data_IF_921173717504
#
_entry.id   IF_921173717504
#
_cell.length_a   1.000
_cell.length_b   1.000
_cell.length_c   1.000
_cell.angle_alpha   90.00
_cell.angle_beta   90.00
_cell.angle_gamma   90.00
#
_symmetry.space_group_name_H-M   'P 1'
#
loop_
_entity.id
_entity.type
_entity.pdbx_description
1 polymer ?
#
# COMPACT_ATOMS: atom_id res chain seq x y z
N UNK A 1 -31.57 0.61 -41.86
CA UNK A 1 -30.58 -0.05 -41.24
C UNK A 1 -29.41 -0.29 -41.70
N UNK A 2 -28.20 0.49 -41.57
CA UNK A 2 -26.77 -0.49 -42.14
C UNK A 2 -26.40 -0.58 -40.48
N UNK A 3 -26.07 -2.13 -40.99
CA UNK A 3 -25.18 -3.00 -40.06
C UNK A 3 -23.54 -2.26 -40.19
N UNK A 4 -22.87 -1.68 -39.31
CA UNK A 4 -21.69 -1.73 -38.75
C UNK A 4 -21.40 -2.86 -38.27
N UNK A 5 -20.78 -3.55 -39.16
CA UNK A 5 -19.75 -4.56 -38.51
C UNK A 5 -18.38 -4.22 -37.86
N UNK A 6 -18.16 -4.85 -37.16
CA UNK A 6 -17.16 -4.15 -36.06
C UNK A 6 -16.32 -4.84 -36.70
N UNK A 7 -14.75 -4.29 -37.26
CA UNK A 7 -13.65 -4.38 -37.51
C UNK A 7 -13.01 -5.22 -36.40
N UNK A 8 -12.35 -6.34 -36.99
CA UNK A 8 -11.14 -6.79 -35.88
C UNK A 8 -10.29 -5.41 -35.67
N UNK A 9 -9.98 -5.18 -34.18
CA UNK A 9 -9.18 -4.37 -34.04
C UNK A 9 -7.50 -4.67 -35.10
N UNK A 10 -7.00 -3.70 -35.54
CA UNK A 10 -5.41 -4.40 -35.81
C UNK A 10 -4.72 -4.38 -34.96
N UNK A 11 -3.75 -5.52 -35.68
CA UNK A 11 -2.84 -5.81 -34.01
C UNK A 11 -1.22 -4.62 -34.43
N UNK A 12 -1.45 -3.38 -34.01
CA UNK A 12 -0.14 -2.90 -34.50
C UNK A 12 -0.81 -1.19 -34.39
N UNK A 13 -1.13 -0.45 -33.94
CA UNK A 13 -1.22 0.39 -32.83
C UNK A 13 0.03 0.66 -32.20
N UNK A 14 0.70 1.75 -32.29
CA UNK A 14 1.64 1.94 -31.72
C UNK A 14 1.53 1.90 -30.31
N UNK A 15 2.14 1.47 -29.20
CA UNK A 15 1.83 1.54 -27.66
C UNK A 15 2.40 2.42 -27.22
N UNK A 16 1.85 3.97 -27.62
CA UNK A 16 2.13 5.11 -27.55
C UNK A 16 0.43 5.73 -26.96
N UNK A 17 0.81 6.61 -25.91
CA UNK A 17 -0.26 7.58 -25.73
C UNK A 17 -0.39 9.20 -26.41
N UNK A 18 -1.62 9.17 -26.75
CA UNK A 18 -1.85 10.48 -27.83
C UNK A 18 -1.82 11.41 -26.57
N UNK A 19 -1.54 12.83 -27.24
CA UNK A 19 -2.04 14.29 -26.43
C UNK A 19 -2.90 14.35 -26.29
N UNK A 20 -3.13 14.55 -24.82
CA UNK A 20 -4.29 14.70 -24.40
C UNK A 20 -4.18 15.95 -23.05
N UNK A 21 -5.48 15.98 -22.38
CA UNK A 21 -5.71 16.84 -20.83
C UNK A 21 -5.77 16.24 -19.74
N UNK A 22 -5.26 15.73 -18.99
CA UNK A 22 -5.81 14.94 -17.71
C UNK A 22 -5.37 16.02 -16.27
N UNK A 23 -5.79 15.96 -15.29
CA UNK A 23 -5.32 16.67 -14.07
C UNK A 23 -4.46 16.07 -13.07
N UNK A 24 -3.58 16.70 -12.77
CA UNK A 24 -2.75 16.37 -11.43
C UNK A 24 -3.59 15.91 -10.43
N UNK A 25 -3.11 14.64 -9.94
CA UNK A 25 -3.94 14.01 -8.82
C UNK A 25 -3.28 14.74 -7.72
N UNK A 26 -2.25 16.02 -7.72
CA UNK A 26 -2.09 16.63 -6.54
C UNK A 26 -2.39 17.81 -6.12
N UNK A 27 -1.92 18.20 -7.47
CA UNK A 27 -2.21 19.57 -7.12
C UNK A 27 -3.51 20.67 -8.11
N UNK A 28 -4.09 19.53 -8.62
CA UNK A 28 -5.13 19.24 -9.44
C UNK A 28 -5.47 20.54 -10.52
N UNK A 29 -3.65 20.82 -11.44
CA UNK A 29 -3.70 21.71 -12.65
C UNK A 29 -3.75 20.87 -13.80
N UNK A 30 -4.79 21.37 -14.54
CA UNK A 30 -4.54 20.58 -15.80
C UNK A 30 -3.79 20.97 -16.09
N UNK A 31 -3.03 19.32 -17.10
CA UNK A 31 -1.48 19.74 -17.58
C UNK A 31 -2.14 19.16 -19.10
N UNK A 32 -1.85 19.69 -20.03
CA UNK A 32 -2.00 19.01 -21.49
C UNK A 32 -0.29 18.26 -21.77
N UNK A 33 -0.47 16.69 -21.70
CA UNK A 33 0.40 15.81 -21.64
C UNK A 33 0.76 15.70 -23.23
N UNK A 34 1.83 16.06 -23.69
CA UNK A 34 2.63 15.54 -25.33
C UNK A 34 2.02 14.21 -25.53
N UNK A 35 2.16 13.61 -26.68
CA UNK A 35 1.95 12.44 -26.97
C UNK A 35 3.60 11.81 -26.79
N UNK A 36 2.76 10.81 -25.34
CA UNK A 36 3.96 9.94 -25.11
C UNK A 36 4.70 8.88 -25.31
N UNK A 37 6.04 8.24 -25.82
CA UNK A 37 6.43 6.90 -26.77
C UNK A 37 6.60 6.33 -25.42
N UNK A 38 7.10 5.02 -26.23
CA UNK A 38 7.44 3.79 -25.11
C UNK A 38 9.01 4.41 -24.91
N UNK A 39 9.03 4.10 -23.15
CA UNK A 39 10.07 4.53 -22.15
C UNK A 39 10.53 6.09 -22.50
N UNK A 40 9.08 7.24 -22.49
CA UNK A 40 9.12 8.11 -22.07
C UNK A 40 8.21 8.52 -20.67
N UNK A 41 8.19 9.51 -19.99
CA UNK A 41 8.10 10.14 -18.76
C UNK A 41 7.23 11.44 -18.89
N UNK A 42 6.18 11.35 -18.29
CA UNK A 42 5.57 12.98 -17.63
C UNK A 42 5.32 13.63 -16.69
N UNK A 43 6.08 14.11 -16.12
CA UNK A 43 5.71 15.74 -14.74
C UNK A 43 4.69 16.85 -14.65
N UNK A 44 4.14 16.92 -13.52
CA UNK A 44 3.62 17.98 -13.35
C UNK A 44 4.55 19.40 -13.47
N UNK A 45 4.25 20.09 -14.30
CA UNK A 45 5.14 21.70 -14.50
C UNK A 45 4.68 22.65 -12.28
N UNK A 46 3.71 22.24 -11.86
CA UNK A 46 3.13 23.05 -10.93
C UNK A 46 3.77 22.45 -9.49
N UNK A 47 3.88 21.14 -9.51
CA UNK A 47 3.93 20.48 -8.10
C UNK A 47 5.18 19.11 -8.59
N UNK A 48 5.76 19.08 -9.53
CA UNK A 48 6.61 17.92 -9.79
C UNK A 48 6.28 16.37 -9.36
N UNK A 49 4.82 16.30 -9.86
CA UNK A 49 4.11 14.75 -9.27
C UNK A 49 4.66 14.50 -10.74
N UNK A 50 5.15 12.82 -10.84
CA UNK A 50 4.91 12.05 -11.79
C UNK A 50 3.46 11.59 -12.49
N UNK A 51 3.17 11.71 -13.47
CA UNK A 51 2.06 11.93 -14.24
C UNK A 51 1.49 10.39 -14.84
N UNK A 52 2.51 10.10 -15.49
CA UNK A 52 2.38 9.35 -16.81
C UNK A 52 3.96 8.79 -17.05
N UNK A 53 4.11 7.32 -16.85
CA UNK A 53 5.46 6.77 -18.07
C UNK A 53 4.80 5.36 -18.82
N UNK A 54 5.17 5.62 -19.77
CA UNK A 54 5.00 4.31 -20.72
C UNK A 54 6.04 3.22 -20.64
N UNK A 55 5.82 2.29 -20.02
CA UNK A 55 7.04 0.71 -19.72
C UNK A 55 7.36 0.49 -21.33
N UNK A 56 8.57 -0.13 -21.18
CA UNK A 56 8.95 -0.60 -22.66
C UNK A 56 8.12 -1.79 -23.16
N UNK A 57 7.70 -2.51 -22.22
CA UNK A 57 7.26 -3.70 -22.90
C UNK A 57 5.50 -3.32 -21.89
N UNK A 58 4.67 -2.72 -22.13
CA UNK A 58 3.51 -2.52 -21.14
C UNK A 58 2.43 -3.55 -21.07
N UNK A 59 2.40 -4.74 -22.11
CA UNK A 59 1.86 -5.48 -22.00
C UNK A 59 2.69 -7.10 -21.51
N UNK A 60 3.43 -7.72 -22.42
CA UNK A 60 4.45 -9.07 -21.52
C UNK A 60 4.89 -8.79 -20.14
N UNK A 61 5.65 -7.37 -19.92
CA UNK A 61 6.16 -7.54 -19.12
C UNK A 61 5.31 -7.62 -17.61
N UNK A 62 4.08 -6.67 -17.35
CA UNK A 62 3.58 -6.71 -16.06
C UNK A 62 2.82 -8.92 -16.15
N UNK A 63 2.28 -9.52 -17.20
CA UNK A 63 1.77 -10.58 -17.54
C UNK A 63 2.52 -11.48 -17.19
N UNK A 64 4.40 -11.37 -17.56
CA UNK A 64 5.03 -12.44 -17.15
C UNK A 64 5.09 -12.34 -15.71
N UNK A 65 5.40 -11.27 -15.43
CA UNK A 65 5.96 -10.95 -13.49
C UNK A 65 4.83 -11.23 -12.51
N UNK A 66 3.13 -10.83 -13.04
CA UNK A 66 2.66 -11.62 -12.54
C UNK A 66 2.23 -13.17 -12.15
N UNK A 67 2.50 -13.66 -13.42
CA UNK A 67 2.65 -15.21 -13.26
C UNK A 67 3.90 -15.85 -12.79
N UNK A 68 4.99 -15.20 -13.10
CA UNK A 68 6.03 -15.82 -11.52
C UNK A 68 5.98 -15.27 -10.02
N UNK A 69 5.15 -14.08 -9.85
CA UNK A 69 4.55 -13.93 -8.54
C UNK A 69 3.74 -14.57 -8.60
N UNK A 70 2.91 -14.90 -8.51
CA UNK A 70 1.57 -16.07 -8.64
C UNK A 70 2.16 -17.34 -8.27
N UNK A 71 3.20 -17.92 -8.99
CA UNK A 71 3.77 -19.56 -8.41
C UNK A 71 4.99 -19.02 -7.36
N UNK A 72 5.83 -17.96 -7.53
CA UNK A 72 6.13 -18.09 -5.87
C UNK A 72 5.44 -17.25 -5.16
N UNK A 73 4.23 -17.18 -5.12
CA UNK A 73 3.21 -17.11 -3.65
C UNK A 73 3.10 -18.49 -3.44
N UNK A 74 2.49 -19.24 -4.33
CA UNK A 74 2.09 -20.78 -4.33
C UNK A 74 2.71 -21.44 -3.39
N UNK A 75 4.41 -21.12 -3.98
CA UNK A 75 5.58 -22.33 -3.42
C UNK A 75 5.79 -21.32 -2.07
N UNK A 76 5.55 -20.28 -1.87
CA UNK A 76 5.49 -19.64 -0.37
C UNK A 76 4.54 -20.35 0.64
N UNK A 77 3.37 -20.75 0.65
CA UNK A 77 2.46 -21.26 1.19
C UNK A 77 2.68 -22.80 1.39
N UNK A 78 3.20 -23.45 0.53
CA UNK A 78 3.78 -24.67 0.24
C UNK A 78 4.78 -25.40 1.35
N UNK A 79 5.85 -24.38 1.64
CA UNK A 79 6.85 -24.69 2.41
C UNK A 79 6.86 -24.20 4.04
N UNK A 80 8.01 -24.48 4.58
CA UNK A 80 8.00 -24.02 5.55
C UNK A 80 8.59 -22.72 5.72
N UNK A 81 8.24 -21.63 6.29
CA UNK A 81 8.86 -20.43 6.86
C UNK A 81 10.56 -20.22 6.99
N UNK A 82 10.58 -21.10 8.53
CA UNK A 82 11.25 -21.65 9.44
C UNK A 82 11.40 -22.55 10.15
N UNK A 83 12.96 -22.95 9.82
CA UNK A 83 13.20 -24.29 10.97
C UNK A 83 14.17 -23.85 12.40
N UNK A 84 13.41 -23.79 13.31
CA UNK A 84 13.83 -23.93 14.55
C UNK A 84 14.56 -25.88 14.67
N UNK A 85 15.68 -26.04 15.53
CA UNK A 85 16.33 -26.58 15.15
C UNK A 85 16.51 -26.76 17.10
N UNK A 86 15.77 -27.38 17.74
CA UNK A 86 15.75 -27.49 19.22
C UNK A 86 16.53 -28.93 19.85
N UNK A 87 17.39 -28.85 20.31
CA UNK A 87 18.22 -29.94 20.70
C UNK A 87 17.65 -31.92 19.51
N UNK A 88 17.21 -31.54 18.52
CA UNK A 88 17.36 -32.39 18.09
C UNK A 88 15.65 -32.64 17.16
N UNK A 89 14.48 -32.01 17.82
CA UNK A 89 13.40 -31.87 16.95
C UNK A 89 13.08 -30.16 17.01
N UNK A 90 12.84 -30.43 14.69
CA UNK A 90 13.16 -29.90 14.06
C UNK A 90 10.92 -28.80 13.75
N UNK A 91 10.71 -28.21 14.59
CA UNK A 91 10.24 -27.15 14.45
C UNK A 91 10.22 -26.84 12.96
N UNK A 92 9.33 -26.80 12.20
CA UNK A 92 9.04 -26.11 11.14
C UNK A 92 7.55 -25.20 10.94
N UNK A 93 7.28 -24.28 10.98
CA UNK A 93 6.61 -23.43 10.93
C UNK A 93 6.30 -21.90 9.52
N UNK A 94 4.79 -22.87 9.29
CA UNK A 94 4.58 -22.41 7.79
C UNK A 94 3.64 -21.00 7.57
N UNK A 95 3.54 -19.99 6.79
CA UNK A 95 2.89 -18.73 7.16
C UNK A 95 1.37 -19.19 7.72
N UNK A 96 0.78 -19.93 7.25
CA UNK A 96 -0.58 -20.71 7.52
C UNK A 96 -0.15 -20.99 8.81
N UNK A 97 0.57 -21.34 9.34
CA UNK A 97 0.68 -22.51 10.50
C UNK A 97 0.66 -20.88 11.50
N UNK A 98 1.45 -19.21 11.50
CA UNK A 98 1.78 -18.44 11.97
C UNK A 98 0.20 -17.92 12.36
N UNK A 99 -0.80 -17.50 11.12
CA UNK A 99 -1.88 -17.31 11.24
C UNK A 99 -2.75 -18.13 11.89
N UNK A 100 -2.98 -19.28 11.87
CA UNK A 100 -4.02 -19.93 12.73
C UNK A 100 -3.01 -19.76 14.54
N UNK A 101 -2.14 -20.29 14.58
CA UNK A 101 -1.31 -19.91 15.87
C UNK A 101 -2.18 -18.47 16.51
N UNK A 102 -1.78 -17.56 16.01
CA UNK A 102 -2.28 -16.34 16.18
C UNK A 102 -3.97 -16.27 16.64
N UNK A 103 -4.72 -16.75 15.91
CA UNK A 103 -6.32 -16.94 15.60
C UNK A 103 -7.16 -17.68 16.98
N UNK A 104 -5.78 -18.70 17.23
CA UNK A 104 -6.24 -19.40 18.85
C UNK A 104 -6.11 -18.84 19.89
N UNK A 105 -5.20 -17.97 19.83
CA UNK A 105 -4.77 -17.26 21.13
C UNK A 105 -5.93 -16.00 20.92
N UNK A 106 -7.05 -15.54 20.72
CA UNK A 106 -8.21 -14.28 20.37
C UNK A 106 -7.11 -13.35 19.49
N UNK A 107 -6.12 -13.15 19.00
CA UNK A 107 -5.76 -12.10 18.19
C UNK A 107 -6.09 -11.85 16.82
N UNK A 108 -7.72 -12.20 16.59
CA UNK A 108 -8.25 -12.36 15.44
C UNK A 108 -7.70 -11.14 14.18
N UNK A 109 -7.99 -9.92 14.80
CA UNK A 109 -6.91 -8.29 14.10
C UNK A 109 -5.68 -8.59 13.42
N UNK A 110 -5.53 -9.34 14.21
CA UNK A 110 -3.42 -9.68 13.56
C UNK A 110 -3.81 -10.77 13.09
N UNK A 111 -4.18 -11.96 12.77
CA UNK A 111 -4.23 -12.98 12.14
C UNK A 111 -4.83 -12.61 10.76
N UNK A 112 -5.77 -11.88 10.79
CA UNK A 112 -6.84 -11.29 9.80
C UNK A 112 -5.83 -10.65 8.79
N UNK A 113 -4.95 -9.03 9.42
CA UNK A 113 -4.08 -8.15 8.88
C UNK A 113 -3.18 -8.74 7.87
N UNK A 114 -3.05 -10.39 8.70
CA UNK A 114 -1.97 -10.78 8.07
C UNK A 114 -2.03 -11.70 6.77
N UNK A 115 -3.11 -12.39 6.85
CA UNK A 115 -3.54 -13.11 5.68
C UNK A 115 -4.21 -11.82 4.55
N UNK A 116 -4.97 -10.68 5.09
CA UNK A 116 -5.55 -10.17 4.15
C UNK A 116 -4.24 -9.44 3.29
N UNK A 117 -3.21 -9.20 4.30
CA UNK A 117 -2.00 -7.94 3.40
C UNK A 117 -1.13 -9.07 2.88
N UNK A 118 -0.72 -10.21 3.26
CA UNK A 118 0.29 -10.96 2.89
C UNK A 118 -0.36 -12.00 1.73
N UNK A 119 -1.41 -12.54 1.80
CA UNK A 119 -1.49 -13.27 1.16
C UNK A 119 -2.59 -13.19 0.07
N UNK A 120 -4.26 -12.81 0.44
CA UNK A 120 -4.98 -12.84 0.36
C UNK A 120 -5.69 -11.45 -0.90
N UNK A 121 -4.71 -9.86 -0.72
CA UNK A 121 -4.81 -8.94 -1.49
C UNK A 121 -3.91 -9.21 -2.60
N UNK A 122 -2.68 -9.94 -2.45
CA UNK A 122 -1.59 -10.12 -3.42
C UNK A 122 -1.67 -11.11 -4.53
N UNK A 123 -3.21 -12.01 -3.92
CA UNK A 123 -3.41 -12.88 -4.47
C UNK A 123 -4.28 -12.56 -5.57
N UNK A 124 -5.21 -12.03 -4.97
CA UNK A 124 -6.57 -10.97 -5.82
C UNK A 124 -6.08 -10.20 -6.98
N UNK A 125 -4.98 -9.25 -6.54
CA UNK A 125 -4.28 -8.51 -7.16
C UNK A 125 -3.79 -9.14 -8.68
N UNK A 126 -3.04 -10.15 -8.41
CA UNK A 126 -1.94 -11.40 -9.15
C UNK A 126 -3.20 -11.36 -10.25
N UNK A 127 -4.22 -12.35 -10.15
CA UNK A 127 -5.36 -12.82 -10.33
C UNK A 127 -5.74 -11.56 -11.15
N UNK A 128 -6.15 -10.71 -10.65
CA UNK A 128 -6.94 -9.53 -11.62
C UNK A 128 -6.03 -8.94 -12.81
N UNK A 129 -4.52 -8.57 -12.25
CA UNK A 129 -3.61 -8.40 -13.29
C UNK A 129 -3.77 -9.49 -14.31
N UNK A 130 -3.24 -10.63 -14.33
CA UNK A 130 -3.50 -11.35 -15.24
C UNK A 130 -4.83 -11.46 -16.02
N UNK A 131 -5.42 -11.61 -15.40
CA UNK A 131 -6.87 -11.64 -16.25
C UNK A 131 -7.22 -10.22 -17.34
N UNK A 132 -6.59 -9.22 -16.41
CA UNK A 132 -6.91 -7.75 -17.22
C UNK A 132 -5.83 -7.57 -18.84
N UNK A 133 -4.59 -7.86 -17.86
CA UNK A 133 -3.44 -8.13 -19.39
C UNK A 133 -3.66 -9.09 -20.76
N UNK A 134 -4.85 -10.31 -20.21
CA UNK A 134 -4.15 -11.36 -20.96
C UNK A 134 -5.79 -11.15 -22.08
N UNK A 135 -6.71 -10.47 -21.36
CA UNK A 135 -7.59 -9.56 -22.24
C UNK A 135 -6.97 -8.48 -22.88
N UNK A 136 -6.32 -7.75 -22.92
CA UNK A 136 -5.77 -6.65 -23.58
C UNK A 136 -4.66 -7.64 -24.41
N UNK A 137 -4.20 -8.10 -24.24
CA UNK A 137 -2.84 -8.93 -25.65
C UNK A 137 -3.48 -9.97 -26.42
N UNK A 138 -4.87 -10.61 -26.00
CA UNK A 138 -5.73 -11.23 -26.95
C UNK A 138 -7.01 -10.22 -27.71
N UNK A 139 -6.43 -8.40 -27.12
CA UNK A 139 -7.59 -7.61 -28.00
C UNK A 139 -9.32 -8.21 -28.07
N UNK A 140 -9.76 -8.98 -26.76
CA UNK A 140 -10.80 -9.89 -26.36
C UNK A 140 -11.71 -8.61 -25.39
N UNK A 141 -12.77 -8.42 -25.60
CA UNK A 141 -13.62 -7.25 -24.75
C UNK A 141 -14.25 -8.50 -23.44
N UNK A 142 -13.38 -8.43 -22.57
CA UNK A 142 -13.68 -9.31 -21.71
C UNK A 142 -14.70 -8.73 -20.64
N UNK A 143 -15.56 -9.60 -19.66
CA UNK A 143 -16.57 -9.00 -18.74
C UNK A 143 -15.96 -8.49 -17.63
N UNK A 144 -16.32 -6.92 -17.34
CA UNK A 144 -15.59 -6.31 -16.06
C UNK A 144 -14.30 -5.65 -16.04
N UNK A 145 -13.44 -5.72 -17.46
CA UNK A 145 -12.20 -4.67 -17.64
C UNK A 145 -11.89 -3.57 -16.67
N UNK A 146 -13.65 -2.94 -17.14
CA UNK A 146 -13.20 -1.41 -16.30
C UNK A 146 -13.37 -1.27 -14.77
N UNK A 147 -14.72 -1.90 -14.23
CA UNK A 147 -14.61 -1.94 -12.85
C UNK A 147 -12.76 -2.45 -11.99
N UNK A 148 -12.90 -3.89 -12.46
CA UNK A 148 -11.38 -4.30 -12.38
C UNK A 148 -10.03 -3.82 -12.44
N UNK A 149 -9.81 -2.86 -13.59
CA UNK A 149 -8.78 -1.78 -13.38
C UNK A 149 -9.25 -1.04 -12.61
N UNK A 150 -10.23 -0.11 -11.89
CA UNK A 150 -10.05 0.24 -10.89
C UNK A 150 -9.95 -0.01 -9.33
N UNK A 151 -10.32 -1.51 -9.04
CA UNK A 151 -9.63 -2.40 -8.56
C UNK A 151 -8.44 -2.69 -7.83
N UNK A 152 -7.50 -2.50 -8.84
CA UNK A 152 -6.13 -2.75 -9.04
C UNK A 152 -5.47 -1.45 -8.29
N UNK A 153 -5.75 -0.52 -9.23
CA UNK A 153 -5.66 0.84 -7.86
C UNK A 153 -5.81 0.85 -6.71
N UNK A 154 -7.06 0.09 -6.39
CA UNK A 154 -7.34 0.11 -5.08
C UNK A 154 -6.42 -0.72 -3.85
N UNK A 155 -5.99 -2.04 -4.29
CA UNK A 155 -5.62 -3.12 -3.66
C UNK A 155 -4.03 -2.93 -3.43
N UNK A 156 -3.43 -1.86 -4.62
CA UNK A 156 -2.26 -1.84 -4.75
C UNK A 156 -1.43 -1.21 -3.38
N UNK A 157 -1.94 0.02 -2.39
CA UNK A 157 -1.35 0.19 -1.61
C UNK A 157 -1.56 -0.74 -0.53
N UNK A 158 -1.85 -1.43 -0.02
CA UNK A 158 -2.76 -2.37 0.77
C UNK A 158 -1.73 -3.87 0.67
N UNK A 159 -1.08 -3.91 -0.48
CA UNK A 159 0.18 -4.94 -0.51
C UNK A 159 0.91 -4.72 0.25
N UNK A 160 1.70 -5.50 1.45
CA UNK A 160 2.68 -5.03 2.34
C UNK A 160 3.51 -6.56 2.28
N UNK A 161 3.85 -7.34 1.47
CA UNK A 161 4.94 -7.84 1.55
C UNK A 161 5.76 -8.15 1.61
N UNK A 162 6.23 -6.94 0.84
CA UNK A 162 8.11 -6.36 1.04
C UNK A 162 8.17 -6.18 2.96
N UNK A 163 6.82 -5.05 3.48
CA UNK A 163 7.28 -4.46 5.20
C UNK A 163 7.50 -5.95 5.98
N UNK A 164 6.54 -6.82 5.29
CA UNK A 164 6.64 -8.03 5.89
C UNK A 164 7.72 -8.72 6.06
N UNK A 165 8.35 -9.35 4.47
CA UNK A 165 9.76 -9.65 4.87
C UNK A 165 10.58 -8.71 5.64
N UNK A 166 10.84 -7.35 5.21
CA UNK A 166 11.65 -7.02 6.23
C UNK A 166 11.55 -7.08 7.41
N UNK A 167 9.90 -7.34 8.27
CA UNK A 167 9.42 -7.74 10.00
C UNK A 167 10.40 -8.91 10.34
N UNK A 168 10.57 -9.98 9.00
CA UNK A 168 10.57 -11.09 9.50
C UNK A 168 12.09 -11.55 9.79
N UNK A 169 12.77 -11.29 9.11
CA UNK A 169 14.56 -10.61 8.89
C UNK A 169 14.63 -10.11 10.03
N UNK A 170 14.08 -8.46 10.67
CA UNK A 170 14.29 -7.99 11.79
C UNK A 170 14.00 -9.15 12.80
N UNK A 171 12.89 -9.47 13.00
CA UNK A 171 12.33 -10.36 14.20
C UNK A 171 13.46 -12.05 14.03
N UNK A 172 14.02 -12.31 12.86
CA UNK A 172 15.10 -13.62 13.06
C UNK A 172 16.11 -12.28 13.66
N UNK A 173 16.79 -11.24 13.27
CA UNK A 173 17.80 -10.75 13.54
C UNK A 173 18.08 -10.98 15.39
N UNK A 174 16.83 -10.19 16.00
CA UNK A 174 16.48 -10.52 17.19
C UNK A 174 16.63 -12.27 17.83
N UNK A 175 16.14 -12.66 17.64
CA UNK A 175 15.99 -14.36 17.77
C UNK A 175 17.59 -14.95 17.85
N UNK A 176 18.26 -14.44 16.54
CA UNK A 176 19.69 -15.27 16.15
C UNK A 176 20.45 -15.06 17.46
N UNK A 177 20.16 -13.66 18.35
CA UNK A 177 20.69 -13.51 19.48
C UNK A 177 20.51 -14.79 20.68
N UNK A 178 19.39 -15.58 20.31
CA UNK A 178 18.81 -16.83 21.48
C UNK A 178 18.83 -17.94 21.11
N UNK A 179 18.80 -17.96 19.60
CA UNK A 179 19.10 -19.29 19.12
C UNK A 179 19.31 -19.36 17.46
N UNK A 180 19.91 -21.01 17.48
CA UNK A 180 20.00 -21.33 15.79
C UNK A 180 18.94 -21.37 14.92
N UNK A 181 18.88 -20.38 14.31
CA UNK A 181 17.41 -20.01 13.19
C UNK A 181 18.20 -20.03 11.65
N UNK A 182 17.39 -21.19 11.17
CA UNK A 182 17.51 -21.57 10.31
C UNK A 182 16.82 -20.85 8.87
N UNK A 183 16.71 -21.01 7.36
CA UNK A 183 16.11 -20.25 6.47
C UNK A 183 15.38 -21.37 5.87
N UNK A 184 14.18 -21.71 6.05
CA UNK A 184 13.30 -22.25 4.94
C UNK A 184 13.36 -22.10 3.42
N UNK A 185 13.02 -22.69 2.86
CA UNK A 185 12.64 -22.55 1.38
C UNK A 185 11.33 -21.10 0.97
N UNK A 186 10.40 -21.67 1.65
CA UNK A 186 9.86 -20.19 1.87
C UNK A 186 9.65 -18.95 2.05
N UNK A 187 11.28 -18.80 2.56
CA UNK A 187 11.85 -17.18 2.79
C UNK A 187 12.18 -16.58 1.18
N UNK A 188 13.36 -17.99 0.64
CA UNK A 188 13.00 -17.37 -0.39
C UNK A 188 12.31 -17.09 -1.29
N UNK A 189 11.31 -18.13 -1.62
CA UNK A 189 9.62 -17.69 -2.25
C UNK A 189 9.70 -16.16 -1.93
N UNK A 190 9.25 -16.19 -0.70
CA UNK A 190 8.96 -14.90 -0.40
C UNK A 190 9.40 -13.93 -0.38
N UNK A 191 11.06 -13.79 -0.86
CA UNK A 191 11.80 -12.58 -1.72
C UNK A 191 11.94 -12.95 -2.71
N UNK A 192 11.73 -13.43 -3.41
CA UNK A 192 11.63 -13.49 -4.75
C UNK A 192 9.97 -13.04 -5.10
N UNK A 193 8.98 -13.36 -4.33
CA UNK A 193 7.88 -13.07 -4.37
C UNK A 193 7.95 -11.51 -4.65
N UNK A 194 7.96 -10.52 -3.01
CA UNK A 194 8.29 -9.79 -2.58
C UNK A 194 8.67 -8.63 -4.20
N UNK A 195 9.64 -8.85 -4.72
CA UNK A 195 10.41 -8.68 -5.83
C UNK A 195 9.31 -8.42 -6.62
N UNK A 196 9.14 -9.56 -7.04
CA UNK A 196 8.23 -9.64 -8.57
C UNK A 196 6.43 -9.27 -8.10
N UNK A 197 6.55 -9.10 -7.25
CA UNK A 197 4.87 -8.12 -6.57
C UNK A 197 5.09 -6.98 -6.69
N UNK A 198 6.34 -6.49 -6.60
CA UNK A 198 6.95 -5.07 -6.55
C UNK A 198 7.06 -4.51 -7.74
N UNK A 199 7.40 -5.28 -8.59
CA UNK A 199 7.62 -4.91 -9.32
C UNK A 199 6.85 -5.49 -10.62
N UNK A 200 5.32 -6.05 -10.64
CA UNK A 200 4.35 -5.72 -10.99
C UNK A 200 3.35 -5.12 -10.98
N UNK A 201 3.74 -4.07 -9.62
CA UNK A 201 2.96 -2.89 -9.74
C UNK A 201 3.49 -1.62 -9.74
N UNK A 202 4.64 -1.31 -9.83
CA UNK A 202 5.90 -0.81 -10.98
C UNK A 202 5.56 -0.35 -11.97
N UNK A 203 5.39 -1.67 -12.98
CA UNK A 203 5.19 -1.67 -14.31
C UNK A 203 3.65 -1.62 -15.01
N UNK A 204 2.77 -1.46 -13.62
CA UNK A 204 1.46 -0.71 -13.79
C UNK A 204 0.96 0.13 -14.20
N UNK A 205 1.08 1.39 -15.19
CA UNK A 205 0.68 2.04 -15.18
C UNK A 205 -1.15 2.89 -15.46
N UNK A 206 -1.68 2.77 -14.15
CA UNK A 206 -3.14 3.06 -14.14
C UNK A 206 -4.15 4.00 -15.19
N UNK A 207 -2.92 5.15 -15.34
CA UNK A 207 -3.85 5.91 -16.55
C UNK A 207 -3.36 4.52 -17.78
N UNK A 208 -2.37 4.67 -18.07
CA UNK A 208 -2.23 3.78 -19.55
C UNK A 208 -3.48 2.57 -19.42
N UNK A 209 -3.31 2.20 -18.45
CA UNK A 209 -4.19 0.71 -18.26
C UNK A 209 -5.61 1.08 -18.84
N UNK A 210 -6.20 2.32 -17.98
CA UNK A 210 -7.64 2.51 -18.16
C UNK A 210 -7.52 3.20 -20.00
N UNK A 211 -6.71 4.10 -20.41
CA UNK A 211 -6.67 4.26 -21.56
C UNK A 211 -6.62 3.24 -22.73
N UNK A 212 -6.43 1.94 -22.00
CA UNK A 212 -5.96 0.93 -23.18
C UNK A 212 -7.49 0.13 -23.17
N UNK A 213 -7.93 0.37 -21.85
CA UNK A 213 -9.60 -0.54 -21.82
C UNK A 213 -10.78 -0.17 -22.44
N UNK A 214 -10.39 1.45 -22.27
CA UNK A 214 -11.51 2.28 -23.09
C UNK A 214 -11.25 2.40 -24.67
N UNK A 215 -10.67 2.04 -25.19
CA UNK A 215 -10.35 1.90 -26.35
C UNK A 215 -10.61 0.63 -27.16
N UNK A 216 -10.73 -1.10 -25.88
CA UNK A 216 -10.58 -2.33 -26.44
C UNK A 216 -12.24 -2.06 -26.45
N UNK A 217 -13.25 -0.93 -25.55
CA UNK A 217 -14.69 -0.93 -25.78
C UNK A 217 -15.18 0.38 -26.99
N UNK A 218 -14.02 0.46 -27.40
CA UNK A 218 -14.53 1.72 -28.81
C UNK A 218 -14.84 3.25 -28.27
N UNK A 219 -14.41 3.48 -27.11
CA UNK A 219 -14.55 4.58 -26.83
C UNK A 219 -12.77 5.50 -26.48
N UNK A 220 -12.71 6.28 -26.87
CA UNK A 220 -11.31 7.11 -27.07
C UNK A 220 -11.34 8.25 -25.96
N UNK A 221 -10.51 8.31 -24.79
CA UNK A 221 -10.75 9.21 -23.65
C UNK A 221 -10.40 10.01 -23.95
N UNK A 222 -9.35 9.97 -25.06
CA UNK A 222 -8.47 11.52 -25.21
C UNK A 222 -9.39 12.76 -26.61
N UNK A 223 -10.50 12.06 -27.18
CA UNK A 223 -11.28 13.04 -27.86
C UNK A 223 -12.41 13.48 -27.48
N UNK A 224 -12.62 14.73 -27.13
CA UNK A 224 -13.63 15.39 -26.65
C UNK A 224 -13.33 16.41 -25.59
N UNK A 225 -13.23 17.47 -25.86
CA UNK A 225 -12.64 18.21 -25.32
C UNK A 225 -13.64 19.99 -25.42
N UNK A 226 -14.73 20.14 -24.52
CA UNK A 226 -15.27 21.54 -24.31
C UNK A 226 -16.02 21.76 -23.22
N UNK A 227 -16.36 22.81 -22.28
CA UNK A 227 -17.51 23.13 -21.35
C UNK A 227 -16.70 22.22 -19.95
N UNK A 228 -17.20 22.68 -18.58
CA UNK A 228 -16.51 22.51 -17.28
C UNK A 228 -16.21 21.04 -16.96
N UNK A 229 -15.46 20.74 -17.21
CA UNK A 229 -14.97 19.28 -16.36
C UNK A 229 -13.82 19.40 -15.47
N UNK A 230 -14.05 18.30 -14.64
CA UNK A 230 -13.70 17.69 -13.91
C UNK A 230 -12.93 16.40 -14.02
N UNK A 231 -11.08 16.55 -13.92
CA UNK A 231 -10.73 15.13 -13.64
C UNK A 231 -10.85 14.40 -12.87
N UNK A 232 -11.18 12.92 -13.52
CA UNK A 232 -11.29 11.81 -12.70
C UNK A 232 -9.93 11.45 -11.80
N UNK A 233 -10.36 10.89 -9.99
CA UNK A 233 -9.38 10.40 -9.27
C UNK A 233 -8.91 9.43 -9.33
N UNK A 234 -9.68 8.45 -10.14
CA UNK A 234 -9.43 7.51 -10.47
C UNK A 234 -8.72 7.06 -11.62
N UNK A 235 -8.60 7.51 -12.85
CA UNK A 235 -8.40 7.13 -14.42
C UNK A 235 -7.63 8.22 -14.90
N UNK A 236 -7.56 9.76 -13.89
CA UNK A 236 -7.01 11.07 -14.36
C UNK A 236 -7.78 11.72 -15.40
N UNK A 237 -8.61 11.40 -16.33
CA UNK A 237 -9.52 12.07 -17.89
C UNK A 237 -10.22 12.63 -17.17
N UNK A 238 -10.67 13.77 -17.57
CA UNK A 238 -11.58 14.75 -17.88
C UNK A 238 -13.12 14.19 -18.16
N UNK A 239 -13.58 14.17 -17.09
CA UNK A 239 -15.40 14.42 -17.80
C UNK A 239 -15.75 15.43 -17.37
N UNK A 240 -16.99 15.63 -18.05
CA UNK A 240 -18.11 16.72 -17.43
C UNK A 240 -18.56 17.11 -16.43
N UNK A 241 -18.66 18.60 -15.55
CA UNK A 241 -18.63 18.59 -14.26
C UNK A 241 -20.47 18.10 -14.35
N UNK A 242 -21.01 17.92 -15.61
CA UNK A 242 -22.44 17.44 -15.35
C UNK A 242 -23.23 16.14 -15.18
N UNK A 243 -21.97 15.47 -15.12
CA UNK A 243 -21.96 13.96 -14.96
C UNK A 243 -21.74 13.59 -13.24
N UNK A 244 -21.94 12.72 -12.49
CA UNK A 244 -22.09 12.26 -11.35
C UNK A 244 -21.08 10.66 -11.23
N UNK A 245 -20.73 10.81 -12.52
CA UNK A 245 -20.02 9.07 -12.98
C UNK A 245 -18.82 9.50 -13.88
N UNK A 246 -17.93 9.42 -13.90
CA UNK A 246 -16.71 9.17 -15.04
C UNK A 246 -17.25 8.10 -16.03
N UNK A 247 -17.40 8.81 -17.24
CA UNK A 247 -17.66 8.06 -18.78
C UNK A 247 -17.12 6.71 -18.87
N UNK A 248 -15.68 7.31 -18.23
CA UNK A 248 -14.86 6.21 -18.59
C UNK A 248 -14.51 4.62 -17.41
N UNK A 249 -14.46 5.05 -16.64
CA UNK A 249 -14.22 4.00 -15.45
C UNK A 249 -14.99 3.92 -15.05
N UNK A 250 -16.21 5.06 -14.76
CA UNK A 250 -17.83 4.67 -13.75
C UNK A 250 -17.72 4.84 -12.20
N UNK A 251 -16.19 5.36 -12.32
CA UNK A 251 -15.94 6.07 -10.51
C UNK A 251 -16.89 7.37 -10.11
N UNK A 252 -17.26 7.38 -9.33
CA UNK A 252 -17.79 8.77 -8.87
C UNK A 252 -16.92 10.02 -9.02
N UNK A 253 -17.55 10.87 -9.81
CA UNK A 253 -16.67 12.27 -9.91
C UNK A 253 -17.28 13.30 -8.76
N UNK A 254 -16.12 13.96 -8.73
CA UNK A 254 -16.28 14.86 -7.57
C UNK A 254 -15.61 15.51 -7.71
N UNK A 255 -15.82 17.25 -7.48
CA UNK A 255 -14.38 18.45 -7.74
C UNK A 255 -13.25 18.02 -6.09
N UNK A 256 -13.82 18.15 -5.10
CA UNK A 256 -12.44 17.43 -4.52
C UNK A 256 -13.17 16.08 -3.41
N UNK A 257 -12.57 15.51 -2.68
CA UNK A 257 -13.05 14.21 -1.97
C UNK A 257 -14.12 15.13 -0.79
N UNK A 258 -15.63 14.03 -0.86
CA UNK A 258 -16.37 14.89 0.19
C UNK A 258 -16.04 14.79 1.66
N UNK A 259 -16.22 15.59 2.16
CA UNK A 259 -15.95 16.10 3.83
C UNK A 259 -14.43 15.23 4.20
N UNK A 260 -13.27 15.26 3.51
CA UNK A 260 -11.98 14.81 3.09
C UNK A 260 -11.47 15.23 4.99
N UNK A 261 -11.27 16.44 4.82
CA UNK A 261 -10.75 17.00 6.42
C UNK A 261 -11.62 16.39 7.26
N UNK A 262 -13.01 16.42 7.51
CA UNK A 262 -13.76 15.45 8.62
C UNK A 262 -13.13 14.07 8.45
N UNK A 263 -12.99 13.35 7.65
CA UNK A 263 -12.77 12.06 7.77
C UNK A 263 -10.96 11.73 8.32
N UNK A 264 -10.11 12.61 7.71
CA UNK A 264 -8.96 12.53 7.58
C UNK A 264 -9.22 12.93 9.57
N UNK A 265 -9.45 13.43 9.81
CA UNK A 265 -9.52 14.79 11.66
C UNK A 265 -10.02 13.33 12.41
N UNK A 266 -11.16 12.85 11.98
CA UNK A 266 -11.79 11.37 12.80
C UNK A 266 -10.63 10.16 13.29
N UNK A 267 -9.97 10.16 11.83
CA UNK A 267 -9.07 8.87 11.98
C UNK A 267 -8.04 9.31 12.24
N UNK A 268 -7.60 10.42 12.21
CA UNK A 268 -6.32 10.82 12.78
C UNK A 268 -6.53 10.98 14.46
N UNK A 269 -8.15 11.51 14.76
CA UNK A 269 -8.04 11.76 16.50
C UNK A 269 -8.06 9.93 17.22
N UNK A 270 -8.65 9.15 16.13
CA UNK A 270 -8.54 7.90 16.37
C UNK A 270 -7.82 7.27 16.39
N UNK A 271 -6.37 7.48 15.73
CA UNK A 271 -5.13 7.36 15.80
C UNK A 271 -4.35 7.33 17.24
N UNK A 272 -4.64 8.73 17.19
CA UNK A 272 -4.15 9.60 18.74
C UNK A 272 -4.79 8.76 20.08
N UNK A 273 -5.82 8.51 20.37
CA UNK A 273 -6.54 7.64 21.20
C UNK A 273 -6.13 6.38 21.41
N UNK A 274 -5.46 5.45 20.58
CA UNK A 274 -5.05 4.36 20.18
C UNK A 274 -3.81 3.97 20.19
N UNK A 275 -3.23 5.10 20.33
CA UNK A 275 -1.51 5.56 20.67
C UNK A 275 -1.23 4.93 21.80
N UNK A 276 -2.02 5.81 22.98
CA UNK A 276 -1.94 5.62 24.29
C UNK A 276 -2.24 4.35 24.86
N UNK A 277 -2.94 3.15 24.34
CA UNK A 277 -2.84 2.58 25.56
C UNK A 277 -2.04 1.00 24.52
N UNK A 278 -1.33 1.32 23.22
CA UNK A 278 -0.22 1.02 22.46
C UNK A 278 0.88 1.04 23.16
N UNK A 279 0.98 2.53 23.63
CA UNK A 279 2.62 2.72 24.76
C UNK A 279 2.29 2.53 25.77
N UNK A 280 1.38 1.87 26.65
CA UNK A 280 1.05 1.76 27.89
C UNK A 280 0.99 0.66 28.57
N UNK A 281 0.35 -0.20 27.33
CA UNK A 281 0.00 -1.59 28.01
C UNK A 281 0.82 -2.56 27.51
N UNK A 282 1.34 -3.57 27.95
CA UNK A 282 2.01 -4.90 27.47
C UNK A 282 1.61 -5.06 25.73
N UNK A 283 2.70 -5.11 24.92
CA UNK A 283 2.96 -5.21 23.73
C UNK A 283 3.14 -7.34 23.45
N UNK A 284 3.82 -7.32 24.81
CA UNK A 284 4.49 -8.79 24.49
C UNK A 284 4.36 -9.53 26.10
N UNK A 285 3.92 -10.26 26.35
CA UNK A 285 3.97 -11.49 27.46
C UNK A 285 4.67 -12.50 27.44
N UNK A 286 6.08 -12.53 28.11
CA UNK A 286 6.78 -13.49 28.27
C UNK A 286 6.47 -14.65 29.61
N UNK A 287 6.35 -15.67 28.96
CA UNK A 287 5.93 -16.73 30.12
C UNK A 287 7.33 -17.50 30.46
N UNK A 288 7.85 -17.66 31.62
CA UNK A 288 8.82 -18.35 31.85
C UNK A 288 8.67 -19.12 33.83
N UNK A 289 8.76 -20.44 33.04
CA UNK A 289 8.42 -21.43 34.38
C UNK A 289 7.10 -20.89 35.17
N UNK A 290 5.90 -20.35 34.39
CA UNK A 290 5.21 -19.92 34.98
C UNK A 290 5.09 -18.52 36.02
N UNK A 291 6.07 -17.96 35.54
CA UNK A 291 6.09 -16.53 36.15
C UNK A 291 5.59 -15.43 34.28
N UNK A 292 4.67 -15.37 34.35
CA UNK A 292 4.38 -14.23 33.44
C UNK A 292 5.19 -12.66 33.88
N UNK A 293 5.92 -12.59 32.47
CA UNK A 293 7.04 -11.08 32.53
C UNK A 293 6.24 -10.24 31.63
N UNK A 294 5.47 -9.07 32.29
CA UNK A 294 4.79 -8.27 30.14
C UNK A 294 5.85 -7.37 30.52
N UNK A 295 6.23 -7.10 28.80
CA UNK A 295 7.25 -6.06 28.41
C UNK A 295 6.18 -4.76 27.66
N UNK A 296 6.70 -3.79 27.60
CA UNK A 296 5.62 -2.32 26.80
C UNK A 296 7.24 -2.34 25.67
N UNK A 297 6.63 -1.92 24.67
CA UNK A 297 7.68 -1.11 23.40
C UNK A 297 8.73 -0.64 24.38
N UNK A 298 8.79 0.67 25.06
CA UNK A 298 9.17 1.34 25.62
C UNK A 298 9.97 0.33 26.56
N UNK A 299 10.07 -0.28 27.17
CA UNK A 299 10.31 -1.18 27.93
C UNK A 299 11.62 -2.42 27.30
N UNK A 300 11.02 -2.98 26.38
CA UNK A 300 11.91 -3.35 24.96
C UNK A 300 13.03 -2.91 24.53
N UNK A 301 13.06 -1.37 24.13
CA UNK A 301 14.00 -0.65 23.92
C UNK A 301 15.31 -0.77 24.90
N UNK A 302 14.78 -0.61 26.21
CA UNK A 302 15.73 -0.90 27.31
C UNK A 302 15.84 -1.40 27.97
N UNK A 303 15.45 -2.67 27.64
CA UNK A 303 16.30 -4.22 27.92
C UNK A 303 17.17 -4.10 27.06
N UNK A 304 16.92 -4.24 25.39
CA UNK A 304 17.57 -4.07 24.61
C UNK A 304 19.18 -3.06 24.44
N UNK A 305 18.94 -2.19 24.70
CA UNK A 305 20.16 -1.24 24.98
C UNK A 305 20.88 -1.39 26.18
N UNK A 306 20.57 -2.38 27.12
CA UNK A 306 21.06 -2.47 28.33
C UNK A 306 22.07 -4.04 27.82
N UNK A 307 21.29 -4.92 27.41
CA UNK A 307 22.35 -5.79 26.42
C UNK A 307 23.12 -5.35 25.40
N UNK A 308 23.24 -4.04 25.12
CA UNK A 308 24.11 -3.78 23.93
C UNK A 308 23.99 -4.05 22.63
N UNK A 309 22.56 -4.10 22.26
CA UNK A 309 21.77 -4.08 20.91
C UNK A 309 21.41 -3.25 20.92
N UNK A 310 22.81 -1.72 20.55
CA UNK A 310 22.23 -0.46 20.18
C UNK A 310 21.01 -0.33 18.88
N UNK A 311 21.41 -1.08 17.89
CA UNK A 311 21.19 -0.73 16.58
C UNK A 311 19.43 -1.08 16.76
N UNK A 312 19.35 -2.39 17.25
CA UNK A 312 18.26 -2.95 17.22
C UNK A 312 17.16 -1.91 18.08
N UNK A 313 17.55 -1.64 19.36
CA UNK A 313 16.74 -0.62 20.12
C UNK A 313 16.72 0.60 19.07
N UNK A 314 17.51 1.26 18.56
CA UNK A 314 17.05 2.08 17.91
C UNK A 314 16.47 2.05 16.72
N UNK A 315 16.26 1.01 16.00
CA UNK A 315 15.38 0.78 14.97
C UNK A 315 13.86 0.12 15.60
N UNK A 316 13.42 -0.24 16.59
CA UNK A 316 12.25 -0.27 16.89
C UNK A 316 12.27 0.94 17.71
N UNK A 317 12.42 1.88 18.35
CA UNK A 317 12.30 3.25 18.64
C UNK A 317 11.60 3.65 17.52
N UNK A 318 13.05 4.24 16.78
CA UNK A 318 12.53 5.00 15.46
C UNK A 318 10.91 4.36 14.50
N UNK A 319 11.07 3.03 14.16
CA UNK A 319 9.71 2.67 13.69
C UNK A 319 8.64 2.44 14.70
N UNK A 320 8.30 2.82 15.79
CA UNK A 320 7.44 1.96 16.54
C UNK A 320 6.84 3.10 17.91
N UNK A 321 7.77 4.68 18.05
CA UNK A 321 7.53 6.14 18.41
C UNK A 321 7.86 6.64 17.92
N UNK A 322 8.55 7.13 17.25
CA UNK A 322 8.94 8.32 16.74
C UNK A 322 8.30 8.31 15.27
N UNK A 323 7.97 7.54 14.42
CA UNK A 323 7.52 7.53 12.83
C UNK A 323 6.16 7.68 13.16
N UNK A 324 5.55 7.14 14.26
CA UNK A 324 4.08 7.35 14.24
C UNK A 324 3.39 8.60 14.74
N UNK A 325 4.57 9.27 15.83
CA UNK A 325 4.31 10.42 16.34
C UNK A 325 4.32 11.68 15.17
N UNK A 326 5.79 11.50 14.55
CA UNK A 326 5.97 12.28 13.22
C UNK A 326 4.88 12.82 12.07
N UNK A 327 4.45 11.41 11.91
CA UNK A 327 3.29 10.79 11.09
C UNK A 327 1.90 11.97 11.34
N UNK A 328 1.58 11.71 12.77
CA UNK A 328 0.48 11.72 13.16
C UNK A 328 0.27 13.97 13.51
N UNK A 329 1.26 14.21 14.21
CA UNK A 329 1.89 15.41 13.77
C UNK A 329 1.59 16.20 12.06
N UNK A 330 2.40 15.60 11.18
CA UNK A 330 2.25 16.34 10.13
C UNK A 330 1.13 16.24 9.17
N UNK A 331 0.22 14.96 9.79
CA UNK A 331 -1.25 15.03 9.64
C UNK A 331 -1.70 15.80 9.74
N UNK A 332 -1.63 16.16 11.35
CA UNK A 332 -2.15 17.44 12.12
C UNK A 332 -1.77 18.63 11.28
N UNK A 333 -0.82 19.07 11.05
CA UNK A 333 -0.24 20.16 10.47
C UNK A 333 -1.22 20.09 8.94
N UNK A 334 -0.86 19.56 8.57
CA UNK A 334 -1.49 19.07 6.91
C UNK A 334 -3.20 19.87 6.78
N UNK A 335 -4.26 19.17 7.69
CA UNK A 335 -5.51 19.48 8.01
C UNK A 335 -5.64 20.52 8.58
N UNK A 336 -5.11 21.44 9.39
CA UNK A 336 -4.90 22.71 9.55
C UNK A 336 -4.59 23.51 8.92
N UNK A 337 -3.35 22.95 7.76
CA UNK A 337 -2.89 24.27 6.74
C UNK A 337 -4.20 23.91 5.59
N UNK A 338 -4.97 23.08 5.70
CA UNK A 338 -5.83 22.97 4.34
C UNK A 338 -7.27 23.59 4.90
N UNK A 339 -7.54 23.59 6.66
CA UNK A 339 -8.66 24.29 6.99
C UNK A 339 -8.91 25.70 7.49
N UNK A 340 -7.60 26.11 7.23
CA UNK A 340 -6.94 27.55 7.68
C UNK A 340 -6.46 28.58 6.69
N UNK A 341 -6.52 29.69 6.20
CA UNK A 341 -5.95 30.44 5.18
C UNK A 341 -4.28 30.39 6.15
N UNK A 342 -3.30 30.26 5.43
CA UNK A 342 -2.07 30.59 5.79
C UNK A 342 -1.17 30.80 4.66
N UNK A 343 0.19 31.36 4.91
CA UNK A 343 0.69 32.12 4.21
C UNK A 343 2.20 30.53 3.60
N UNK A 344 1.64 29.55 3.95
CA UNK A 344 2.90 28.69 3.78
C UNK A 344 2.60 28.26 2.34
N UNK A 345 4.20 27.96 1.65
CA UNK A 345 3.56 27.84 0.04
C UNK A 345 3.24 26.55 0.07
N UNK A 346 2.12 26.16 -0.64
CA UNK A 346 1.68 24.80 -0.62
C UNK A 346 2.18 23.57 -1.59
N UNK A 347 3.56 23.73 -2.38
CA UNK A 347 4.68 23.09 -2.98
C UNK A 347 5.23 22.53 -1.36
N UNK A 348 5.44 23.22 -0.59
CA UNK A 348 6.17 22.68 1.06
C UNK A 348 5.24 21.52 1.81
N UNK A 349 3.84 22.43 1.90
CA UNK A 349 2.67 21.22 2.07
C UNK A 349 2.75 19.46 1.27
N UNK A 350 2.07 19.71 -0.50
CA UNK A 350 2.37 18.41 -0.66
C UNK A 350 4.01 17.72 -0.88
N UNK A 351 5.40 18.29 -0.51
CA UNK A 351 6.24 17.80 -0.73
C UNK A 351 5.73 16.89 1.05
N UNK A 352 5.46 17.54 2.16
CA UNK A 352 5.41 17.05 3.76
C UNK A 352 4.31 15.96 3.12
N UNK A 353 3.87 16.17 2.72
CA UNK A 353 2.25 14.61 2.07
C UNK A 353 3.05 13.72 1.67
N UNK A 354 3.99 14.13 0.72
CA UNK A 354 4.16 12.52 0.00
C UNK A 354 5.38 11.98 0.38
N UNK A 355 5.94 12.34 1.35
CA UNK A 355 7.09 12.07 2.88
C UNK A 355 5.98 11.06 3.71
N UNK A 356 5.14 11.51 4.16
CA UNK A 356 4.09 10.93 5.13
C UNK A 356 3.69 10.17 4.46
N UNK A 357 2.97 10.02 3.20
CA UNK A 357 2.43 9.18 2.21
C UNK A 357 3.57 7.86 1.68
N UNK A 358 4.93 8.10 1.92
CA UNK A 358 5.86 7.13 1.22
C UNK A 358 6.19 6.22 2.84
N UNK A 359 6.63 6.89 4.04
CA UNK A 359 6.94 6.23 4.94
C UNK A 359 5.59 5.30 5.54
N UNK A 360 4.04 5.99 5.36
CA UNK A 360 2.90 4.96 5.67
C UNK A 360 3.01 4.00 5.64
N UNK A 361 3.57 3.22 4.35
CA UNK A 361 3.76 1.75 3.82
C UNK A 361 4.35 0.78 4.85
N UNK A 362 5.71 2.09 5.28
CA UNK A 362 6.38 1.61 5.84
C UNK A 362 6.18 1.21 7.32
N UNK A 363 5.79 1.84 8.15
CA UNK A 363 4.88 1.99 9.66
C UNK A 363 4.21 0.53 10.13
N UNK A 364 3.59 -0.19 8.83
CA UNK A 364 3.39 -1.60 9.28
C UNK A 364 4.62 -2.46 9.57
N UNK A 365 5.88 -2.29 10.00
CA UNK A 365 6.98 -3.40 9.99
C UNK A 365 6.76 -3.60 11.45
N UNK A 366 6.41 -2.80 12.43
CA UNK A 366 6.44 -3.00 13.78
C UNK A 366 5.11 -4.41 14.06
N UNK A 367 4.12 -4.01 13.41
CA UNK A 367 2.97 -5.02 13.94
C UNK A 367 3.91 -6.33 13.02
N UNK A 368 3.94 -6.73 11.65
CA UNK A 368 4.39 -7.92 11.51
C UNK A 368 5.96 -8.23 12.03
N UNK A 369 6.53 -7.05 12.78
CA UNK A 369 7.91 -7.71 13.61
C UNK A 369 6.92 -8.60 14.81
N UNK A 370 5.98 -8.02 15.26
CA UNK A 370 5.36 -8.78 16.31
C UNK A 370 4.37 -9.75 16.19
N UNK A 371 3.98 -9.68 14.90
CA UNK A 371 3.12 -11.16 14.63
C UNK A 371 4.28 -12.24 14.39
N UNK A 372 5.46 -12.39 13.78
CA UNK A 372 5.98 -13.05 14.05
C UNK A 372 6.92 -13.24 15.06
N UNK A 373 7.56 -12.52 15.69
CA UNK A 373 8.08 -12.58 17.21
C UNK A 373 7.16 -13.81 17.93
N UNK A 374 5.70 -13.77 18.07
CA UNK A 374 4.75 -14.28 18.58
C UNK A 374 4.94 -15.89 17.85
N UNK A 375 4.94 -15.61 16.76
CA UNK A 375 4.74 -17.40 16.66
C UNK A 375 6.17 -17.99 16.73
N UNK A 376 7.06 -17.49 16.64
CA UNK A 376 8.85 -17.77 16.67
C UNK A 376 8.85 -18.12 18.12
N UNK A 377 8.75 -17.98 18.56
CA UNK A 377 9.35 -17.86 20.39
C UNK A 377 8.48 -18.63 20.94
N UNK A 378 7.83 -19.67 20.33
CA UNK A 378 7.44 -21.07 21.03
C UNK A 378 8.32 -22.15 21.31
N UNK A 379 9.21 -21.93 22.17
CA UNK A 379 10.55 -22.45 22.85
C UNK A 379 10.04 -23.92 23.49
N UNK A 380 8.71 -24.76 23.02
CA UNK A 380 8.22 -25.90 23.80
C UNK A 380 7.88 -25.77 25.06
N UNK A 381 8.09 -26.16 26.23
CA UNK A 381 7.01 -25.71 27.56
C UNK A 381 8.29 -25.18 28.25
N UNK A 382 9.10 -24.52 27.97
CA UNK A 382 9.79 -23.77 28.74
C UNK A 382 9.71 -22.76 28.70
N UNK A 383 9.37 -21.75 27.29
CA UNK A 383 9.04 -20.56 27.33
C UNK A 383 8.14 -20.30 26.00
N UNK A 384 6.96 -19.49 26.31
CA UNK A 384 6.28 -18.94 25.28
C UNK A 384 5.87 -17.13 25.40
N UNK A 385 5.51 -16.52 23.98
CA UNK A 385 5.42 -15.63 23.93
C UNK A 385 3.96 -14.96 23.36
N UNK A 386 3.69 -14.58 23.72
CA UNK A 386 1.90 -13.73 24.00
C UNK A 386 2.04 -12.20 23.47
N UNK A 387 0.86 -12.44 22.28
CA UNK A 387 1.02 -10.76 21.75
C UNK A 387 -0.07 -10.29 23.26
N UNK A 388 0.27 -9.04 23.72
CA UNK A 388 -0.29 -8.34 24.64
C UNK A 388 -1.34 -7.26 24.21
N UNK A 389 -2.15 -7.07 24.75
CA UNK A 389 -3.82 -6.20 24.30
C UNK A 389 -3.05 -4.60 23.95
N UNK A 390 -1.93 -4.68 23.85
CA UNK A 390 -1.29 -2.92 23.28
C UNK A 390 -1.01 -3.66 21.71
N UNK A 391 -0.60 -4.79 21.47
CA UNK A 391 -0.52 -5.20 19.96
C UNK A 391 -1.88 -5.28 19.06
N UNK A 392 -2.88 -4.91 19.83
CA UNK A 392 -4.51 -4.69 18.76
C UNK A 392 -4.79 -2.87 19.20
N UNK A 393 -4.06 -2.19 19.70
CA UNK A 393 -4.37 -0.71 20.04
C UNK A 393 -3.36 -0.62 19.29
N UNK A 394 -2.26 -0.85 19.05
CA UNK A 394 -0.83 -0.71 17.85
C UNK A 394 -1.29 -0.93 16.63
N UNK A 395 -1.70 -2.16 16.27
CA UNK A 395 -1.75 -2.16 14.52
C UNK A 395 -3.49 -1.30 14.43
N UNK A 396 -4.16 -0.95 15.57
CA UNK A 396 -5.90 -0.24 15.24
C UNK A 396 -4.93 1.18 14.42
N UNK A 397 -4.38 1.65 15.48
CA UNK A 397 -3.99 3.00 15.43
C UNK A 397 -2.80 2.85 13.65
N UNK A 398 -1.67 2.19 14.06
CA UNK A 398 -1.33 2.12 12.62
C UNK A 398 -2.07 1.94 11.17
N UNK A 399 -3.24 1.02 10.99
CA UNK A 399 -4.18 1.03 10.31
C UNK A 399 -4.92 2.50 9.80
N UNK A 400 -5.26 3.07 10.89
CA UNK A 400 -5.90 4.11 11.09
C UNK A 400 -5.27 5.88 10.88
N UNK A 401 -3.75 5.83 10.82
CA UNK A 401 -3.03 6.50 10.36
C UNK A 401 -2.63 6.31 9.12
N UNK A 402 -3.05 4.92 8.59
CA UNK A 402 -2.85 4.82 7.12
C UNK A 402 -4.01 5.07 5.94
N UNK A 403 -5.07 5.13 6.86
CA UNK A 403 -6.08 5.23 6.23
C UNK A 403 -6.69 7.08 6.59
N UNK A 404 -6.20 7.61 7.59
CA UNK A 404 -6.25 8.82 7.56
C UNK A 404 -5.29 9.54 6.62
N UNK A 405 -4.40 9.56 6.30
CA UNK A 405 -3.40 10.18 5.15
C UNK A 405 -3.84 9.57 3.92
N UNK A 406 -4.42 8.54 3.52
CA UNK A 406 -5.29 7.97 2.26
C UNK A 406 -6.54 8.58 1.92
N UNK A 407 -7.39 9.05 2.94
CA UNK A 407 -8.40 10.00 3.14
C UNK A 407 -8.26 12.01 2.84
N UNK A 408 -7.06 12.26 3.00
CA UNK A 408 -6.71 13.26 2.66
C UNK A 408 -6.74 13.62 1.28
N UNK A 409 -7.08 14.38 0.87
CA UNK A 409 -7.14 15.70 -0.50
C UNK A 409 -5.82 16.84 -0.42
N UNK A 410 -5.13 16.18 -0.84
CA UNK A 410 -3.75 17.47 -1.29
C UNK A 410 -4.29 18.53 -1.85
N UNK A 411 -5.04 18.61 -2.93
CA UNK A 411 -5.45 19.35 -3.30
C UNK A 411 -6.09 20.85 -2.81
N UNK A 412 -6.44 20.29 -1.30
CA UNK A 412 -6.86 21.17 -0.68
C UNK A 412 -5.60 22.91 -0.31
N UNK A 413 -4.80 21.78 -0.15
CA UNK A 413 -3.97 22.85 0.15
C UNK A 413 -3.57 23.95 -1.23
N UNK A 414 -4.03 23.62 -2.05
CA UNK A 414 -3.73 24.14 -3.48
C UNK A 414 -4.60 25.51 -3.63
N UNK A 415 -6.09 24.55 -3.16
CA UNK A 415 -7.54 25.62 -2.84
C UNK A 415 -7.40 26.81 -1.88
N UNK A 416 -6.65 26.88 -0.65
CA UNK A 416 -6.23 27.86 0.51
C UNK A 416 -5.60 28.86 -0.17
N UNK A 417 -6.37 29.55 -1.43
CA UNK A 417 -5.53 30.90 -1.77
C UNK A 417 -4.74 32.00 -0.74
N UNK A 418 -3.30 32.04 -1.33
CA UNK A 418 -2.46 32.87 -0.27
C UNK A 418 -3.57 34.21 -0.43
N UNK A 419 -3.43 34.81 0.47
CA UNK A 419 -3.76 36.82 0.55
C UNK A 419 -3.29 37.53 -0.77
N UNK A 420 -3.61 37.62 -2.05
CA UNK A 420 -2.90 38.46 -3.10
C UNK A 420 -3.19 37.91 -4.21
N UNK A 421 -4.00 37.14 -4.67
CA UNK A 421 -4.15 36.95 -6.16
C UNK A 421 -5.54 36.87 -6.27
N UNK A 422 -5.65 38.76 -7.21
CA UNK A 422 -7.34 39.11 -7.27
C UNK A 422 -7.08 38.48 -8.99
N UNK A 423 -8.35 38.23 -9.17
CA UNK A 423 -8.30 38.56 -10.75
C UNK A 423 -8.58 37.21 -11.46
#
# INVERSE_FOLDING_TARGET
MPSTLATPFAPAEPMTLPAHVMACPQCGLHVTLPALRVGEEAFCPRCDEHLVSIPRSPVDAPLAFAWTSLILLLLACSFPLLAIDVQGNQTQISLLQNAEAIYRRDFALLANVLLLCVLLLPGLFLLTVIYLFSGIKTGRRLPGLRPLATLVGRIQPWMMVDVFLLGAIVSMIKMASLAQVGFGLSFWALLGFSLALTRTGSLIEPHWLHYRINLLHGTDPTQGQAEPSHGCHTCGFLSPASEERCRFCHATLHARHPRSLQKTAALLLAAVVLYVPANLYPIMLTESLGRITPSTIVQGIFVMWQNRSYPIALIIFVASVFIPIAKMIALALLCLAAAIPNQVHPLHLTRLYRVIDFIGRWSMVDVFVVIILVTLVHMGSLMSVHPGVAALSFCGMVLATMLSAMSFDVRLLWDVKQPGSTG
#
